data_IF_459673344192
#
_entry.id   IF_459673344192
#
_cell.length_a   1.000
_cell.length_b   1.000
_cell.length_c   1.000
_cell.angle_alpha   90.00
_cell.angle_beta   90.00
_cell.angle_gamma   90.00
#
_symmetry.space_group_name_H-M   'P 1'
#
loop_
_entity.id
_entity.type
_entity.pdbx_description
1 polymer ?
#
# COMPACT_ATOMS: atom_id res chain seq x y z
N UNK A 1 15.31 -20.46 17.25
CA UNK A 1 14.66 -19.35 17.39
C UNK A 1 13.70 -19.90 16.21
N UNK A 2 12.42 -19.24 15.91
CA UNK A 2 11.30 -19.46 14.39
C UNK A 2 12.12 -18.44 13.44
N UNK A 3 12.61 -18.77 12.95
CA UNK A 3 13.08 -17.75 11.21
C UNK A 3 11.77 -17.49 10.80
N UNK A 4 11.35 -16.01 10.73
CA UNK A 4 10.80 -15.52 9.93
C UNK A 4 11.33 -15.03 8.57
N UNK A 5 10.59 -16.55 8.03
CA UNK A 5 11.05 -16.23 6.52
C UNK A 5 9.90 -15.30 5.89
N UNK A 6 10.19 -13.73 6.35
CA UNK A 6 9.73 -12.54 5.71
C UNK A 6 9.84 -12.83 3.49
N UNK A 7 9.33 -13.88 3.02
CA UNK A 7 9.23 -13.74 1.88
C UNK A 7 9.31 -12.59 0.81
N UNK A 8 10.24 -11.96 0.76
CA UNK A 8 9.65 -10.35 0.15
C UNK A 8 9.55 -10.90 -1.23
N UNK A 9 9.38 -11.96 -2.24
CA UNK A 9 8.86 -12.33 -3.41
C UNK A 9 7.67 -12.29 -3.36
N UNK A 10 6.89 -12.79 -2.30
CA UNK A 10 5.17 -12.94 -1.96
C UNK A 10 4.82 -11.52 -1.52
N UNK A 11 5.37 -10.82 -1.24
CA UNK A 11 5.04 -9.05 -0.87
C UNK A 11 4.89 -8.48 -2.43
N UNK A 12 5.88 -8.91 -3.41
CA UNK A 12 5.53 -8.17 -4.81
C UNK A 12 4.20 -8.11 -5.67
N UNK A 13 3.86 -9.43 -5.51
CA UNK A 13 2.05 -9.09 -5.95
C UNK A 13 1.13 -8.52 -5.37
N UNK A 14 1.04 -8.61 -3.79
CA UNK A 14 -0.37 -8.18 -3.42
C UNK A 14 0.36 -6.31 -3.03
N UNK A 15 1.56 -6.32 -3.23
CA UNK A 15 2.05 -4.40 -3.75
C UNK A 15 1.45 -3.76 -5.48
N UNK A 16 1.29 -4.61 -6.13
CA UNK A 16 0.96 -4.53 -7.74
C UNK A 16 -0.14 -4.22 -7.46
N UNK A 17 -1.06 -5.58 -6.50
CA UNK A 17 -2.34 -5.43 -6.43
C UNK A 17 -3.09 -4.36 -5.72
N UNK A 18 -2.30 -3.89 -4.56
CA UNK A 18 -2.85 -2.48 -3.98
C UNK A 18 -2.66 -1.41 -4.88
N UNK A 19 -1.52 -1.27 -5.69
CA UNK A 19 -1.33 0.02 -6.72
C UNK A 19 -2.28 -0.17 -7.92
N UNK A 20 -2.86 -1.00 -8.70
CA UNK A 20 -4.08 -1.54 -9.57
C UNK A 20 -5.18 -1.18 -8.43
N UNK A 21 -5.09 -1.08 -7.70
CA UNK A 21 -6.75 -1.02 -6.58
C UNK A 21 -7.03 0.36 -6.05
N UNK A 22 -5.61 1.11 -5.99
CA UNK A 22 -5.12 2.48 -5.70
C UNK A 22 -6.11 3.47 -6.74
N UNK A 23 -5.15 3.13 -8.31
CA UNK A 23 -5.31 3.72 -9.57
C UNK A 23 -7.04 3.28 -10.06
N UNK A 24 -7.59 2.10 -9.99
CA UNK A 24 -8.81 2.32 -10.09
C UNK A 24 -10.03 2.51 -9.49
N UNK A 25 -9.74 2.98 -7.52
CA UNK A 25 -10.49 3.76 -7.15
C UNK A 25 -9.93 5.05 -7.08
N UNK A 26 -9.01 5.46 -7.40
CA UNK A 26 -9.10 7.14 -8.11
C UNK A 26 -10.11 7.61 -9.29
N UNK A 27 -9.61 6.16 -10.00
CA UNK A 27 -10.51 6.53 -11.38
C UNK A 27 -12.03 7.03 -11.39
N UNK A 28 -12.65 5.55 -10.59
CA UNK A 28 -13.73 5.76 -9.93
C UNK A 28 -14.05 7.01 -9.39
N UNK A 29 -13.55 7.72 -8.47
CA UNK A 29 -13.61 8.68 -7.60
C UNK A 29 -13.80 9.57 -8.35
N UNK A 30 -12.83 10.13 -9.29
CA UNK A 30 -13.24 11.03 -10.36
C UNK A 30 -14.24 11.24 -11.46
N UNK A 31 -14.65 10.01 -12.01
CA UNK A 31 -15.75 9.72 -12.60
C UNK A 31 -17.13 9.69 -12.23
N UNK A 32 -17.18 9.52 -10.68
CA UNK A 32 -18.28 9.72 -10.00
C UNK A 32 -18.46 11.11 -9.43
N UNK A 33 -17.46 12.48 -9.43
CA UNK A 33 -17.16 13.61 -8.99
C UNK A 33 -18.30 14.07 -9.94
N UNK A 34 -18.97 14.35 -11.11
CA UNK A 34 -19.84 15.32 -11.63
C UNK A 34 -21.04 14.46 -11.30
N UNK A 35 -21.69 13.05 -11.81
CA UNK A 35 -22.53 12.82 -11.48
C UNK A 35 -23.41 12.65 -10.11
N UNK A 36 -22.55 12.96 -8.90
CA UNK A 36 -23.00 13.34 -7.51
C UNK A 36 -22.80 14.40 -7.04
N UNK A 37 -22.58 15.41 -7.85
CA UNK A 37 -22.31 16.89 -6.93
C UNK A 37 -22.95 17.84 -8.50
N UNK A 38 -23.78 17.53 -9.26
CA UNK A 38 -24.17 17.98 -10.16
C UNK A 38 -25.80 17.63 -10.17
N UNK A 39 -26.02 16.72 -9.11
CA UNK A 39 -27.66 16.25 -9.36
C UNK A 39 -28.81 17.38 -9.66
N UNK A 40 -29.83 16.91 -10.59
CA UNK A 40 -30.42 17.93 -11.55
C UNK A 40 -32.06 17.55 -9.99
N UNK A 41 -32.70 18.44 -9.98
CA UNK A 41 -33.77 18.85 -9.02
C UNK A 41 -34.97 17.65 -9.73
N UNK A 42 -35.97 17.01 -9.18
CA UNK A 42 -36.78 15.84 -10.10
C UNK A 42 -38.12 16.58 -10.64
N UNK A 43 -38.03 17.98 -9.98
CA UNK A 43 -39.15 18.79 -10.12
C UNK A 43 -38.70 20.09 -10.30
N UNK A 44 -39.54 21.13 -10.81
CA UNK A 44 -39.09 22.31 -10.08
C UNK A 44 -39.70 23.36 -8.61
N UNK A 45 -40.58 22.05 -7.96
CA UNK A 45 -40.39 23.06 -6.34
C UNK A 45 -39.27 22.99 -5.43
N UNK A 46 -39.60 23.45 -4.58
CA UNK A 46 -38.49 23.84 -3.70
C UNK A 46 -38.05 22.64 -2.54
N UNK A 47 -38.92 21.64 -2.84
CA UNK A 47 -38.02 20.76 -1.95
C UNK A 47 -37.51 19.72 -2.94
N UNK A 48 -37.28 19.39 -4.17
CA UNK A 48 -36.63 19.14 -4.96
C UNK A 48 -35.56 19.82 -5.57
N UNK A 49 -35.40 20.75 -5.18
CA UNK A 49 -34.14 21.94 -5.42
C UNK A 49 -33.23 21.54 -4.35
N UNK A 50 -33.71 21.39 -2.93
CA UNK A 50 -33.26 21.40 -1.57
C UNK A 50 -32.96 19.95 -1.37
N UNK A 51 -33.33 18.94 -1.89
CA UNK A 51 -32.68 17.49 -1.88
C UNK A 51 -31.63 17.05 -3.10
N UNK A 52 -31.60 18.48 -4.22
CA UNK A 52 -30.82 18.25 -5.33
C UNK A 52 -29.36 18.66 -4.79
N UNK A 53 -29.37 20.09 -3.91
CA UNK A 53 -28.54 20.78 -3.03
C UNK A 53 -27.90 19.87 -1.67
N UNK A 54 -28.89 18.99 -0.89
CA UNK A 54 -28.38 18.40 -0.38
C UNK A 54 -27.38 17.05 -0.60
N UNK A 55 -27.98 16.58 -1.83
CA UNK A 55 -27.07 15.02 -2.19
C UNK A 55 -25.56 16.07 -3.48
N UNK A 56 -26.03 17.60 -3.97
CA UNK A 56 -24.66 17.62 -4.03
C UNK A 56 -23.54 18.17 -2.98
N UNK A 57 -24.17 19.04 -2.17
CA UNK A 57 -23.19 19.21 -1.12
C UNK A 57 -22.72 18.13 -0.16
N UNK A 58 -23.31 16.82 -0.52
CA UNK A 58 -22.59 15.48 0.42
C UNK A 58 -21.65 15.36 -0.76
N UNK A 59 -22.13 15.55 -2.13
CA UNK A 59 -20.51 14.84 -3.07
C UNK A 59 -19.53 15.72 -3.17
N UNK A 60 -19.65 17.11 -2.65
CA UNK A 60 -18.25 17.85 -2.68
C UNK A 60 -17.46 17.66 -1.21
N UNK A 61 -18.23 17.21 -0.19
CA UNK A 61 -17.80 16.88 0.84
C UNK A 61 -17.20 15.88 1.01
N UNK A 62 -17.56 14.95 0.05
CA UNK A 62 -17.05 13.70 -0.06
C UNK A 62 -15.50 13.87 -1.08
N UNK A 63 -15.89 14.47 -2.14
CA UNK A 63 -14.78 14.59 -2.84
C UNK A 63 -13.74 15.36 -1.98
N UNK A 64 -14.08 16.29 -1.15
CA UNK A 64 -12.84 16.92 -0.63
C UNK A 64 -12.05 15.49 0.20
N UNK A 65 -13.01 15.09 1.03
CA UNK A 65 -12.63 14.16 1.68
C UNK A 65 -11.20 13.09 0.89
N UNK A 66 -11.77 12.95 0.04
CA UNK A 66 -11.44 11.60 -0.50
C UNK A 66 -9.75 12.58 -1.14
N UNK A 67 -9.81 13.63 -1.67
CA UNK A 67 -8.40 14.61 -2.13
C UNK A 67 -7.53 14.78 -0.67
N UNK A 68 -7.91 14.74 0.59
CA UNK A 68 -7.20 14.96 1.41
C UNK A 68 -6.34 13.84 1.73
N UNK A 69 -7.01 12.51 1.91
CA UNK A 69 -6.23 11.24 1.70
C UNK A 69 -5.73 10.35 0.72
N UNK A 70 -5.78 11.44 -0.44
CA UNK A 70 -5.17 10.94 -2.05
C UNK A 70 -3.23 11.27 -1.48
N UNK A 71 -2.93 9.91 -1.69
CA UNK A 71 -1.01 9.70 -1.39
C UNK A 71 -1.20 8.86 -0.12
N UNK A 72 -2.11 8.26 0.70
CA UNK A 72 -1.84 8.17 1.66
C UNK A 72 -1.58 6.34 1.21
N UNK A 73 -2.54 5.58 0.25
CA UNK A 73 -2.12 4.90 -0.89
C UNK A 73 -0.84 4.47 -1.20
N UNK A 74 -0.30 5.29 -2.04
CA UNK A 74 1.24 5.56 -2.44
C UNK A 74 2.25 5.65 -0.90
N UNK A 75 1.65 6.06 -0.28
CA UNK A 75 3.09 5.76 0.92
C UNK A 75 3.04 4.68 1.54
N UNK A 76 2.01 4.26 1.64
CA UNK A 76 1.75 2.85 2.52
C UNK A 76 2.40 1.58 1.00
N UNK A 77 2.33 1.91 -0.04
CA UNK A 77 2.61 0.68 -1.08
C UNK A 77 4.35 1.13 -1.22
N UNK A 78 4.93 2.57 -0.59
CA UNK A 78 6.09 2.30 -0.87
C UNK A 78 6.82 1.73 0.61
N UNK A 79 6.46 2.35 1.41
CA UNK A 79 6.69 1.73 2.92
C UNK A 79 6.44 0.23 2.97
N UNK A 80 5.84 -0.75 2.40
CA UNK A 80 5.23 -2.50 2.42
C UNK A 80 6.94 -3.01 1.33
N UNK A 81 6.98 -2.40 0.54
CA UNK A 81 8.45 -1.90 -0.61
C UNK A 81 9.34 -2.19 0.30
N UNK A 82 9.53 -1.10 0.87
CA UNK A 82 10.80 -0.67 1.80
C UNK A 82 11.14 -1.49 2.66
N UNK A 83 10.21 -2.10 3.64
CA UNK A 83 9.88 -3.48 4.55
C UNK A 83 10.43 -4.64 3.85
N UNK A 84 9.50 -4.52 2.61
CA UNK A 84 10.09 -5.97 2.35
C UNK A 84 12.08 -6.37 1.79
N UNK A 85 12.34 -5.08 1.17
CA UNK A 85 13.43 -4.72 0.82
C UNK A 85 14.49 -5.21 2.23
N UNK A 86 14.15 -4.61 3.51
CA UNK A 86 14.63 -4.41 4.49
C UNK A 86 14.80 -6.21 5.04
N UNK A 87 13.73 -7.13 4.74
CA UNK A 87 14.11 -8.45 5.07
C UNK A 87 15.12 -8.96 4.39
N UNK A 88 14.66 -8.33 2.97
CA UNK A 88 15.69 -9.35 2.24
C UNK A 88 16.98 -9.21 2.41
N UNK A 89 17.42 -7.67 2.78
CA UNK A 89 18.88 -7.78 2.89
C UNK A 89 19.34 -8.62 3.96
N UNK A 90 18.38 -8.61 5.47
CA UNK A 90 18.77 -9.38 6.60
C UNK A 90 18.95 -10.72 6.50
N UNK A 91 18.50 -11.35 5.54
CA UNK A 91 18.22 -12.56 4.83
C UNK A 91 19.62 -13.28 4.17
N UNK A 92 19.60 -12.58 3.03
CA UNK A 92 21.44 -12.77 2.77
C UNK A 92 22.11 -12.26 3.38
N UNK A 93 21.99 -11.27 4.19
CA UNK A 93 23.66 -11.03 5.21
C UNK A 93 23.72 -12.22 6.06
N UNK A 94 22.69 -12.94 6.58
CA UNK A 94 22.48 -14.35 7.42
C UNK A 94 22.70 -15.41 6.96
N UNK A 95 22.84 -15.33 5.52
CA UNK A 95 23.41 -16.59 4.33
C UNK A 95 24.53 -16.69 4.33
N UNK A 96 25.13 -15.03 4.19
CA UNK A 96 26.68 -14.81 4.21
C UNK A 96 27.64 -15.08 5.14
N UNK A 97 26.71 -14.65 6.25
CA UNK A 97 27.46 -15.21 7.35
C UNK A 97 28.22 -16.43 7.46
N UNK A 98 26.95 -16.92 7.25
CA UNK A 98 26.63 -18.91 7.69
C UNK A 98 27.73 -19.28 7.09
N UNK A 99 27.84 -18.83 5.49
CA UNK A 99 28.72 -19.57 4.24
C UNK A 99 30.14 -18.91 4.93
N UNK A 100 30.33 -17.64 5.58
CA UNK A 100 32.00 -17.49 6.50
C UNK A 100 32.17 -18.18 7.24
N UNK A 101 31.32 -18.44 8.16
CA UNK A 101 31.19 -19.79 9.14
C UNK A 101 31.32 -21.14 9.22
N UNK A 102 30.51 -21.50 8.43
CA UNK A 102 30.92 -22.79 7.78
C UNK A 102 32.42 -23.13 6.38
N UNK A 103 33.23 -22.02 5.50
CA UNK A 103 34.09 -22.00 5.20
C UNK A 103 35.45 -21.65 6.41
N UNK A 104 35.02 -20.93 7.39
CA UNK A 104 36.32 -20.93 8.68
C UNK A 104 36.20 -21.81 9.70
N UNK A 105 35.07 -22.60 9.64
CA UNK A 105 35.10 -24.12 10.70
C UNK A 105 36.44 -24.64 10.94
N UNK A 106 36.99 -25.27 9.65
CA UNK A 106 37.62 -26.22 9.52
C UNK A 106 39.50 -25.34 9.92
N UNK A 107 39.50 -24.08 9.79
CA UNK A 107 40.71 -23.29 9.99
C UNK A 107 40.17 -22.96 11.68
N UNK A 108 39.55 -22.62 12.20
CA UNK A 108 38.94 -22.58 13.58
C UNK A 108 39.20 -24.05 14.26
N UNK A 109 39.16 -25.35 13.78
CA UNK A 109 39.32 -26.53 14.26
C UNK A 109 40.53 -26.66 14.48
N UNK A 110 41.22 -26.05 13.84
CA UNK A 110 42.92 -26.53 13.58
C UNK A 110 43.66 -25.41 14.70
N UNK A 111 43.31 -24.45 14.78
CA UNK A 111 43.25 -23.21 15.62
C UNK A 111 43.34 -23.79 17.13
N UNK A 112 42.28 -24.72 17.48
CA UNK A 112 41.78 -24.83 18.84
C UNK A 112 42.42 -26.35 19.67
N UNK A 113 43.76 -27.03 18.71
CA UNK A 113 44.32 -28.15 18.95
C UNK A 113 45.64 -27.69 19.31
N UNK A 114 45.88 -26.52 20.47
CA UNK A 114 47.18 -26.46 21.59
C UNK A 114 46.68 -25.61 22.81
#
# INVERSE_FOLDING_TARGET
MSFVVAAPDMLAAPAADLARINSALSAVNAAASAPTTALAAAAEDEVSAAIAALFGSYGEAYQTMTAQVAGFPDRFVQALAAGAGSYASTEAANAAQNLLNAVNAPTQALSDVH
#
